data_IF_305101376206
#
_entry.id   IF_305101376206
#
_cell.length_a   1.000
_cell.length_b   1.000
_cell.length_c   1.000
_cell.angle_alpha   90.00
_cell.angle_beta   90.00
_cell.angle_gamma   90.00
#
_symmetry.space_group_name_H-M   'P 1'
#
loop_
_entity.id
_entity.type
_entity.pdbx_description
1 polymer ?
#
# COMPACT_ATOMS: atom_id res chain seq x y z
N UNK A 1 19.67 -21.44 -23.29
CA UNK A 1 18.15 -20.00 -23.38
C UNK A 1 16.57 -20.45 -22.97
N UNK A 2 16.25 -22.13 -22.84
CA UNK A 2 15.49 -22.20 -21.80
C UNK A 2 16.07 -22.38 -20.18
N UNK A 3 16.93 -22.58 -19.62
CA UNK A 3 17.50 -22.08 -18.60
C UNK A 3 17.77 -20.82 -18.08
N UNK A 4 17.76 -19.89 -18.99
CA UNK A 4 17.79 -18.48 -18.89
C UNK A 4 16.75 -18.11 -18.62
N UNK A 5 15.30 -17.91 -19.42
CA UNK A 5 13.64 -18.26 -19.10
C UNK A 5 13.52 -18.30 -18.00
N UNK A 6 14.16 -19.88 -17.35
CA UNK A 6 13.59 -20.44 -16.24
C UNK A 6 13.84 -19.90 -15.27
N UNK A 7 15.13 -19.15 -15.29
CA UNK A 7 15.88 -18.51 -14.50
C UNK A 7 15.02 -17.39 -13.98
N UNK A 8 14.82 -16.46 -14.95
CA UNK A 8 14.33 -15.34 -15.31
C UNK A 8 12.50 -15.47 -14.63
N UNK A 9 11.87 -16.40 -14.80
CA UNK A 9 10.83 -16.90 -14.67
C UNK A 9 10.46 -16.89 -12.73
N UNK A 10 11.48 -17.97 -12.02
CA UNK A 10 11.96 -18.12 -10.70
C UNK A 10 12.22 -17.02 -10.11
N UNK A 11 12.83 -15.86 -10.34
CA UNK A 11 13.20 -14.41 -9.89
C UNK A 11 11.71 -13.57 -10.49
N UNK A 12 11.06 -13.70 -11.36
CA UNK A 12 9.57 -13.04 -11.04
C UNK A 12 8.92 -13.74 -9.90
N UNK A 13 8.67 -14.72 -9.70
CA UNK A 13 7.81 -15.63 -8.96
C UNK A 13 8.23 -15.56 -7.19
N UNK A 14 9.85 -15.08 -7.12
CA UNK A 14 10.27 -15.02 -6.29
C UNK A 14 10.06 -13.27 -5.53
N UNK A 15 10.29 -12.42 -6.39
CA UNK A 15 9.61 -11.24 -6.52
C UNK A 15 7.99 -11.01 -5.82
N UNK A 16 6.92 -11.91 -6.60
CA UNK A 16 5.66 -12.32 -6.02
C UNK A 16 5.60 -12.53 -4.42
N UNK A 17 6.52 -13.08 -3.86
CA UNK A 17 6.72 -13.58 -2.59
C UNK A 17 6.38 -15.36 -2.19
N UNK A 18 6.81 -16.49 -3.69
CA UNK A 18 7.12 -17.63 -3.29
C UNK A 18 8.09 -17.80 -3.58
N UNK A 19 8.81 -18.79 -2.77
CA UNK A 19 9.26 -20.01 -3.10
C UNK A 19 9.26 -21.41 -3.65
N UNK A 20 10.37 -21.54 -4.14
CA UNK A 20 10.48 -22.63 -5.63
C UNK A 20 10.73 -23.71 -4.54
N UNK A 21 9.97 -24.69 -4.12
CA UNK A 21 10.09 -26.00 -3.44
C UNK A 21 10.16 -27.32 -4.17
N UNK A 22 11.68 -27.23 -4.62
CA UNK A 22 12.85 -28.20 -5.78
C UNK A 22 12.20 -30.01 -4.89
N UNK A 23 12.11 -30.00 -3.78
CA UNK A 23 12.04 -30.80 -2.96
C UNK A 23 10.75 -31.71 -3.50
N UNK A 24 9.81 -30.75 -3.74
CA UNK A 24 8.54 -30.77 -3.08
C UNK A 24 7.70 -31.32 -4.99
N UNK A 25 8.81 -30.81 -5.41
CA UNK A 25 8.64 -30.51 -7.28
C UNK A 25 8.75 -31.94 -8.07
N UNK A 26 8.40 -31.95 -8.94
CA UNK A 26 8.59 -33.29 -9.87
C UNK A 26 8.19 -33.42 -11.27
N UNK A 27 8.38 -34.18 -12.44
CA UNK A 27 7.97 -34.27 -13.46
C UNK A 27 6.58 -34.15 -13.81
N UNK A 28 5.79 -33.81 -12.60
CA UNK A 28 4.24 -33.67 -13.27
C UNK A 28 3.87 -32.49 -12.38
N UNK A 29 4.54 -31.70 -11.43
CA UNK A 29 3.99 -30.72 -10.97
C UNK A 29 4.92 -29.65 -10.95
N UNK A 30 5.56 -28.28 -10.72
CA UNK A 30 6.19 -27.17 -10.18
C UNK A 30 5.56 -26.69 -8.87
N UNK A 31 6.19 -27.06 -7.69
CA UNK A 31 5.34 -26.38 -6.58
C UNK A 31 5.88 -25.19 -5.85
N UNK A 32 5.51 -24.06 -5.64
CA UNK A 32 5.75 -23.04 -4.96
C UNK A 32 4.97 -22.80 -3.80
N UNK A 33 5.67 -22.60 -2.83
CA UNK A 33 5.23 -21.89 -1.41
C UNK A 33 5.50 -20.67 -0.83
N UNK A 34 4.63 -19.79 -0.14
CA UNK A 34 4.89 -18.44 -0.13
C UNK A 34 5.89 -18.28 1.22
N UNK A 35 6.38 -17.53 0.84
CA UNK A 35 7.80 -16.89 1.83
C UNK A 35 7.31 -16.50 2.92
N UNK A 36 8.12 -15.68 4.11
CA UNK A 36 7.41 -15.33 5.25
C UNK A 36 7.23 -13.35 5.19
N UNK A 37 7.12 -13.16 3.42
CA UNK A 37 6.37 -11.41 3.48
C UNK A 37 5.18 -11.43 3.98
N UNK A 38 4.33 -12.23 3.53
CA UNK A 38 2.89 -12.60 3.71
C UNK A 38 2.08 -11.97 2.63
N UNK A 39 2.79 -11.70 1.62
CA UNK A 39 2.58 -10.76 0.58
C UNK A 39 1.17 -11.81 -0.10
N UNK A 40 1.75 -13.64 -0.43
CA UNK A 40 0.88 -14.09 -0.53
C UNK A 40 -0.01 -15.50 0.07
N UNK A 41 -1.18 -15.74 -0.19
CA UNK A 41 -1.43 -16.89 0.18
C UNK A 41 -1.67 -18.22 -0.41
N UNK A 42 -1.40 -19.19 0.24
CA UNK A 42 -1.73 -20.76 -0.44
C UNK A 42 -0.24 -20.67 -1.29
N UNK A 43 -0.42 -22.47 -1.49
CA UNK A 43 0.75 -22.75 -2.48
C UNK A 43 0.31 -22.50 -3.81
N UNK A 44 1.32 -22.23 -4.89
CA UNK A 44 0.97 -22.11 -6.83
C UNK A 44 1.33 -23.55 -6.77
N UNK A 45 0.89 -24.49 -7.65
CA UNK A 45 0.54 -25.21 -8.46
C UNK A 45 0.91 -24.98 -9.64
N UNK A 46 2.14 -25.67 -10.55
CA UNK A 46 2.25 -25.46 -12.12
C UNK A 46 2.41 -26.60 -12.47
N UNK A 47 1.83 -27.29 -13.78
CA UNK A 47 2.51 -28.43 -14.55
C UNK A 47 3.30 -28.36 -15.39
N UNK A 48 3.85 -27.07 -15.39
CA UNK A 48 4.92 -26.73 -16.34
C UNK A 48 5.50 -25.27 -16.56
N UNK A 49 6.71 -25.04 -16.66
CA UNK A 49 6.87 -23.40 -17.11
C UNK A 49 6.42 -22.49 -17.75
N UNK A 50 5.82 -23.40 -19.00
CA UNK A 50 4.88 -22.21 -19.61
C UNK A 50 3.81 -22.09 -18.83
N UNK A 51 2.88 -22.91 -17.85
CA UNK A 51 1.84 -22.28 -16.79
C UNK A 51 2.25 -21.33 -15.58
N UNK A 52 3.58 -21.73 -15.43
CA UNK A 52 4.23 -19.84 -14.80
C UNK A 52 4.63 -18.47 -15.20
N UNK A 53 4.86 -19.07 -16.43
CA UNK A 53 5.03 -17.92 -17.43
C UNK A 53 3.29 -17.18 -17.71
N UNK A 54 2.21 -17.87 -17.98
CA UNK A 54 1.01 -17.53 -17.81
C UNK A 54 0.30 -16.85 -17.11
N UNK A 55 0.94 -17.51 -15.72
CA UNK A 55 1.23 -16.67 -13.92
C UNK A 55 1.79 -15.49 -14.11
N UNK A 56 2.88 -15.50 -14.18
CA UNK A 56 3.69 -13.96 -14.32
C UNK A 56 2.88 -12.78 -15.26
N UNK A 57 2.72 -13.27 -16.04
CA UNK A 57 1.67 -12.64 -17.23
C UNK A 57 0.97 -11.74 -16.47
N UNK A 58 -0.12 -12.88 -15.39
CA UNK A 58 -1.38 -12.90 -15.08
C UNK A 58 -0.94 -11.53 -13.83
N UNK A 59 -0.22 -11.65 -13.30
CA UNK A 59 0.07 -10.74 -12.31
C UNK A 59 0.59 -9.24 -13.30
N UNK A 60 1.44 -9.31 -14.22
CA UNK A 60 1.70 -7.99 -15.03
C UNK A 60 0.46 -7.21 -15.14
N UNK A 61 -0.36 -8.01 -15.92
CA UNK A 61 -1.49 -7.51 -16.10
C UNK A 61 -2.49 -7.09 -15.00
N UNK A 62 -2.71 -8.33 -13.85
CA UNK A 62 -4.17 -7.90 -13.30
C UNK A 62 -3.74 -8.02 -11.14
N UNK A 63 -2.48 -8.01 -11.18
CA UNK A 63 -1.61 -7.70 -10.17
C UNK A 63 -2.08 -6.70 -9.25
N UNK A 64 -1.80 -6.50 -8.26
CA UNK A 64 -1.87 -5.28 -7.08
C UNK A 64 -0.70 -4.23 -7.86
N UNK A 65 -0.81 -3.02 -7.41
CA UNK A 65 0.30 -2.23 -7.97
C UNK A 65 1.91 -2.58 -8.00
N UNK A 66 2.13 -2.96 -6.62
CA UNK A 66 3.52 -3.42 -5.81
C UNK A 66 3.74 -4.68 -6.12
N UNK A 67 3.20 -5.62 -7.00
CA UNK A 67 3.39 -6.97 -7.57
C UNK A 67 3.72 -6.42 -8.70
N UNK A 68 3.00 -6.18 -9.56
CA UNK A 68 3.36 -5.47 -10.37
C UNK A 68 4.19 -4.81 -11.08
N UNK A 69 4.75 -4.02 -10.04
CA UNK A 69 6.19 -3.60 -10.00
C UNK A 69 7.21 -4.21 -10.00
N UNK A 70 7.55 -5.24 -8.35
CA UNK A 70 8.24 -6.14 -8.43
C UNK A 70 8.29 -7.33 -9.23
N UNK A 71 7.50 -7.92 -9.82
CA UNK A 71 7.48 -9.04 -10.67
C UNK A 71 8.30 -8.09 -12.27
N UNK A 72 7.54 -7.17 -12.52
CA UNK A 72 7.26 -6.02 -13.58
C UNK A 72 9.09 -5.74 -13.75
N UNK A 73 10.10 -5.50 -12.85
CA UNK A 73 11.36 -4.95 -12.65
C UNK A 73 12.06 -6.51 -13.13
N UNK A 74 11.33 -7.20 -12.71
CA UNK A 74 12.36 -8.61 -13.37
C UNK A 74 12.06 -9.11 -14.19
N UNK A 75 11.30 -8.81 -15.45
CA UNK A 75 10.66 -9.33 -16.59
C UNK A 75 10.88 -8.23 -17.15
N UNK A 76 10.70 -6.72 -16.88
CA UNK A 76 11.00 -5.78 -17.86
C UNK A 76 11.83 -4.44 -17.08
N UNK A 77 13.31 -4.80 -16.50
CA UNK A 77 13.48 -3.99 -15.82
C UNK A 77 13.95 -2.23 -16.65
N UNK A 78 13.85 -2.05 -18.13
CA UNK A 78 14.50 -1.16 -18.55
C UNK A 78 13.15 -0.66 -18.68
N UNK A 79 11.45 -1.02 -18.01
CA UNK A 79 10.74 -0.09 -18.04
C UNK A 79 10.35 0.98 -16.80
N UNK A 80 11.83 0.72 -15.40
CA UNK A 80 11.65 1.20 -14.46
C UNK A 80 13.18 2.42 -14.04
N UNK A 81 12.45 3.98 -14.02
CA UNK A 81 13.45 4.98 -13.74
C UNK A 81 14.43 4.65 -12.56
N UNK A 82 13.12 4.34 -11.65
CA UNK A 82 13.32 4.22 -9.89
C UNK A 82 13.63 2.98 -9.10
N UNK A 83 14.95 3.25 -8.76
CA UNK A 83 14.99 1.49 -7.92
C UNK A 83 14.21 1.53 -6.74
N UNK A 84 13.95 0.90 -6.27
CA UNK A 84 13.41 -0.33 -4.81
C UNK A 84 14.39 0.86 -3.59
N UNK A 85 15.12 1.11 -3.46
CA UNK A 85 15.88 2.02 -2.86
C UNK A 85 15.60 3.14 -3.07
N UNK A 86 15.24 3.97 -3.50
CA UNK A 86 15.07 5.80 -3.95
C UNK A 86 13.63 5.52 -3.31
N UNK A 87 12.49 4.47 -3.73
CA UNK A 87 11.12 4.59 -3.31
C UNK A 87 10.88 4.46 -1.84
N UNK A 88 12.06 3.82 -1.31
CA UNK A 88 12.13 4.20 0.15
C UNK A 88 11.84 4.95 0.42
N UNK A 89 12.27 6.37 -0.05
CA UNK A 89 12.28 7.89 0.28
C UNK A 89 11.42 8.75 -0.59
N UNK A 90 10.94 7.87 -1.43
CA UNK A 90 10.04 9.03 -1.99
C UNK A 90 8.75 8.60 -1.93
N UNK A 91 8.11 7.55 -1.66
CA UNK A 91 6.75 6.83 -1.03
C UNK A 91 6.77 6.46 0.04
N UNK A 92 5.30 6.38 0.52
CA UNK A 92 4.73 6.75 1.54
C UNK A 92 4.06 5.39 2.81
N UNK A 93 4.13 4.47 1.36
CA UNK A 93 3.96 3.23 2.12
C UNK A 93 4.58 2.27 3.17
N UNK A 94 4.49 1.31 4.31
CA UNK A 94 5.38 0.62 4.83
C UNK A 94 6.06 0.00 4.15
N UNK A 95 7.24 0.80 4.17
CA UNK A 95 8.56 -0.17 3.35
C UNK A 95 9.72 -0.18 4.57
N UNK A 96 10.48 -1.08 4.04
CA UNK A 96 11.85 -0.93 4.87
C UNK A 96 12.99 -1.11 3.54
N UNK A 97 14.28 -1.01 4.20
CA UNK A 97 15.66 -0.93 3.57
C UNK A 97 16.36 -1.74 4.72
N UNK A 98 16.85 -2.65 3.96
CA UNK A 98 18.39 -3.46 4.55
C UNK A 98 19.71 -2.91 4.32
N UNK A 99 20.63 -2.51 5.16
CA UNK A 99 22.04 -2.05 4.69
C UNK A 99 22.99 -2.78 5.24
N UNK A 100 23.87 -3.40 4.30
CA UNK A 100 24.90 -3.99 4.83
C UNK A 100 26.33 -3.34 4.19
N UNK A 101 27.17 -3.24 5.59
CA UNK A 101 28.42 -2.51 5.42
C UNK A 101 28.93 -3.31 3.64
N UNK A 102 29.73 -2.02 3.50
CA UNK A 102 30.29 -2.69 2.14
C UNK A 102 31.88 -3.38 2.25
N UNK A 103 32.05 -4.97 2.51
CA UNK A 103 33.05 -5.40 2.52
C UNK A 103 34.41 -4.98 1.76
N UNK A 104 34.16 -4.44 0.61
CA UNK A 104 35.36 -4.17 0.07
C UNK A 104 35.47 -1.99 0.13
N UNK A 105 34.95 -1.60 1.38
CA UNK A 105 34.89 -0.12 1.84
C UNK A 105 35.58 -0.16 3.18
N UNK A 106 35.63 1.42 3.74
CA UNK A 106 36.20 1.68 5.12
C UNK A 106 35.81 1.17 6.14
N UNK A 107 34.73 0.31 6.19
CA UNK A 107 33.91 0.12 7.29
C UNK A 107 34.05 -1.38 7.49
N UNK A 108 35.26 -2.42 6.88
CA UNK A 108 35.55 -3.81 7.04
C UNK A 108 35.34 -4.45 8.56
N UNK A 109 36.41 -3.09 8.86
CA UNK A 109 36.61 -3.85 10.67
C UNK A 109 35.57 -3.25 11.73
N UNK A 110 34.48 -3.14 11.02
CA UNK A 110 33.16 -2.80 11.74
C UNK A 110 32.34 -4.27 11.48
N UNK A 111 32.15 -5.03 11.09
CA UNK A 111 31.72 -6.18 10.79
C UNK A 111 31.26 -7.05 11.86
N UNK A 112 30.30 -6.95 12.37
CA UNK A 112 29.61 -7.86 13.11
C UNK A 112 30.05 -6.94 14.48
N UNK A 113 30.62 -5.83 14.67
CA UNK A 113 30.90 -4.86 15.97
C UNK A 113 29.35 -4.69 16.43
N UNK A 114 29.37 -4.37 17.63
CA UNK A 114 28.19 -3.88 18.58
C UNK A 114 28.49 -2.27 18.57
N UNK A 115 27.30 -1.84 18.98
CA UNK A 115 27.77 -0.08 18.98
C UNK A 115 28.43 0.44 20.13
N UNK A 116 28.41 -0.46 21.14
CA UNK A 116 29.39 0.20 22.32
C UNK A 116 30.85 0.06 22.36
N UNK A 117 31.30 -0.87 21.17
CA UNK A 117 32.75 -1.44 21.19
C UNK A 117 32.99 -0.11 19.56
N UNK A 118 31.87 0.48 19.24
CA UNK A 118 32.56 1.18 17.87
C UNK A 118 32.52 2.43 18.54
N UNK A 119 31.55 2.89 19.53
CA UNK A 119 31.78 4.29 20.61
C UNK A 119 33.29 3.85 21.17
N UNK A 120 33.17 3.00 21.96
CA UNK A 120 34.56 3.03 22.81
C UNK A 120 36.06 2.99 21.91
N UNK A 121 36.05 2.67 20.26
CA UNK A 121 36.66 2.71 18.84
C UNK A 121 37.01 4.13 18.74
N UNK A 122 36.07 5.27 19.08
CA UNK A 122 35.46 6.41 18.54
C UNK A 122 34.98 6.39 16.58
N UNK A 123 34.64 5.28 16.97
CA UNK A 123 34.60 4.84 14.95
C UNK A 123 33.01 5.73 15.20
N UNK A 124 32.19 6.09 13.95
CA UNK A 124 31.06 7.15 13.87
C UNK A 124 30.39 6.73 12.51
N UNK A 125 29.32 5.72 12.73
CA UNK A 125 28.70 4.89 11.72
C UNK A 125 28.12 6.02 10.75
N UNK A 126 28.27 5.51 9.57
CA UNK A 126 27.83 7.28 8.42
C UNK A 126 27.75 6.12 7.07
N UNK A 127 26.48 6.59 6.24
CA UNK A 127 25.70 5.86 5.16
C UNK A 127 26.31 5.47 4.22
N UNK A 128 27.59 6.38 4.12
CA UNK A 128 28.62 6.39 2.98
C UNK A 128 29.26 4.74 2.88
N UNK A 129 29.41 4.06 4.18
CA UNK A 129 29.67 2.80 3.76
C UNK A 129 28.93 1.62 4.14
N UNK A 130 27.66 1.92 3.60
CA UNK A 130 26.58 0.74 3.71
C UNK A 130 26.08 0.92 2.01
N UNK A 131 25.95 -0.74 1.61
CA UNK A 131 24.99 -0.62 0.59
C UNK A 131 23.42 -1.30 0.96
N UNK A 132 22.59 -0.48 0.37
CA UNK A 132 21.30 -1.59 -0.27
C UNK A 132 21.17 -2.76 -0.86
N UNK A 133 20.87 -3.60 0.35
CA UNK A 133 20.76 -5.31 -0.42
C UNK A 133 19.56 -5.41 -0.57
N UNK A 134 18.68 -5.17 0.19
CA UNK A 134 17.20 -5.30 0.08
C UNK A 134 16.63 -4.25 0.28
N UNK A 135 15.14 -4.13 -0.27
CA UNK A 135 13.85 -3.00 -0.13
C UNK A 135 12.37 -3.85 -0.52
N UNK A 136 11.88 -3.41 0.69
CA UNK A 136 10.50 -4.01 0.08
C UNK A 136 9.71 -2.97 1.07
N UNK A 137 8.24 -3.85 0.82
CA UNK A 137 7.26 -3.42 1.97
C UNK A 137 7.39 -4.06 2.82
N UNK A 138 6.52 -3.87 3.73
CA UNK A 138 6.46 -4.78 5.00
C UNK A 138 4.89 -4.43 5.86
N UNK A 139 4.10 -4.99 6.39
CA UNK A 139 3.20 -4.90 7.48
C UNK A 139 3.53 -3.59 8.01
N UNK A 140 2.59 -3.17 8.46
CA UNK A 140 2.06 -1.88 9.46
C UNK A 140 2.00 -2.10 11.12
N UNK A 141 1.73 -3.71 11.23
CA UNK A 141 1.91 -3.96 12.34
C UNK A 141 3.60 -4.82 12.93
N UNK A 142 4.30 -4.84 11.88
CA UNK A 142 5.79 -5.55 11.95
C UNK A 142 6.53 -4.84 12.73
N UNK A 143 7.08 -4.76 13.94
CA UNK A 143 8.53 -3.99 14.71
C UNK A 143 10.19 -4.57 14.46
N UNK A 144 10.44 -3.79 14.23
CA UNK A 144 12.14 -4.43 14.30
C UNK A 144 11.99 -5.57 14.32
N UNK A 145 11.49 -6.11 15.79
CA UNK A 145 11.90 -7.38 16.31
C UNK A 145 11.34 -8.54 15.34
N UNK A 146 9.77 -8.67 14.74
CA UNK A 146 9.33 -8.99 13.95
C UNK A 146 10.10 -8.77 12.18
N UNK A 147 10.88 -8.19 11.67
CA UNK A 147 11.71 -7.72 10.69
C UNK A 147 12.54 -8.51 11.06
N UNK A 148 13.49 -8.77 11.89
CA UNK A 148 14.66 -9.53 12.62
C UNK A 148 14.38 -10.73 12.47
N UNK A 149 13.72 -11.30 12.78
CA UNK A 149 12.83 -13.06 12.77
C UNK A 149 12.74 -13.20 11.62
N UNK A 150 12.11 -12.68 10.51
CA UNK A 150 11.58 -12.89 9.17
C UNK A 150 12.89 -12.75 8.36
N UNK A 151 13.63 -12.11 8.55
CA UNK A 151 14.75 -12.04 7.63
C UNK A 151 16.23 -12.81 8.38
N UNK A 152 15.93 -13.74 9.52
CA UNK A 152 16.73 -14.42 9.80
C UNK A 152 16.29 -16.10 10.14
N UNK A 153 14.83 -16.16 10.11
CA UNK A 153 13.78 -17.30 10.48
C UNK A 153 13.49 -17.98 9.21
N UNK A 154 12.84 -16.83 8.43
CA UNK A 154 12.37 -17.15 7.08
C UNK A 154 12.07 -15.91 5.77
N UNK A 155 13.82 -15.61 5.24
CA UNK A 155 13.65 -14.51 4.65
C UNK A 155 13.15 -14.57 3.51
N UNK A 156 12.50 -13.37 2.49
CA UNK A 156 12.07 -13.34 1.13
C UNK A 156 12.31 -14.17 0.93
N UNK A 157 11.75 -14.93 -0.57
CA UNK A 157 12.46 -15.37 -1.48
C UNK A 157 13.19 -14.83 -2.71
N UNK A 158 13.16 -13.50 -2.91
CA UNK A 158 13.86 -12.60 -3.61
C UNK A 158 15.03 -12.00 -2.47
N UNK A 159 14.91 -12.30 -1.67
CA UNK A 159 16.48 -11.74 -0.64
C UNK A 159 17.23 -12.77 -0.64
N UNK A 160 18.78 -12.33 -0.99
CA UNK A 160 19.64 -12.35 -1.54
C UNK A 160 20.71 -12.17 -0.69
N UNK A 161 20.90 -11.49 0.28
CA UNK A 161 21.99 -10.99 1.00
C UNK A 161 22.62 -12.08 2.61
N UNK A 162 22.73 -11.87 3.05
CA UNK A 162 23.19 -13.15 4.17
C UNK A 162 22.49 -12.03 5.53
N UNK A 163 21.41 -13.24 6.43
CA UNK A 163 20.77 -12.79 7.57
C UNK A 163 21.10 -11.59 8.19
N UNK A 164 20.22 -10.91 8.94
CA UNK A 164 20.38 -9.84 10.05
C UNK A 164 21.06 -9.87 10.78
N UNK A 165 22.60 -9.06 10.80
CA UNK A 165 23.54 -9.05 12.10
C UNK A 165 23.59 -8.23 12.42
N UNK A 166 24.50 -8.21 13.70
CA UNK A 166 25.37 -7.29 14.10
C UNK A 166 25.65 -5.84 13.53
N UNK A 167 25.81 -5.14 13.65
CA UNK A 167 26.27 -3.78 12.60
C UNK A 167 25.56 -3.51 10.93
N UNK A 168 24.20 -4.33 10.79
CA UNK A 168 23.41 -4.02 9.71
C UNK A 168 22.44 -2.83 10.08
N UNK A 169 22.06 -2.48 9.14
CA UNK A 169 21.37 -0.95 9.62
C UNK A 169 20.07 -1.34 8.50
N UNK A 170 18.69 -1.36 9.36
CA UNK A 170 17.64 -1.04 8.70
C UNK A 170 16.91 -0.02 8.83
N UNK A 171 16.64 0.38 7.45
CA UNK A 171 15.51 2.08 7.60
C UNK A 171 14.16 1.55 7.43
N UNK A 172 13.21 1.75 8.01
CA UNK A 172 11.70 1.84 8.55
C UNK A 172 11.22 3.13 8.26
N UNK A 173 10.09 2.87 7.26
CA UNK A 173 9.16 4.14 7.01
C UNK A 173 7.72 3.69 6.73
N UNK A 174 7.46 4.79 7.76
CA UNK A 174 6.00 4.14 8.45
C UNK A 174 5.02 5.36 7.78
N UNK A 175 4.50 5.19 6.80
CA UNK A 175 3.47 6.36 6.51
C UNK A 175 4.55 7.70 6.33
N UNK A 176 5.34 7.60 5.80
CA UNK A 176 6.40 8.83 5.72
C UNK A 176 7.10 9.18 6.91
N UNK A 177 7.09 8.67 8.13
CA UNK A 177 8.20 8.91 9.50
C UNK A 177 9.43 7.67 9.05
N UNK A 178 10.20 7.95 9.06
CA UNK A 178 11.35 7.08 8.49
C UNK A 178 12.39 7.29 9.37
N UNK A 179 13.19 5.93 10.26
CA UNK A 179 13.60 5.61 10.93
C UNK A 179 14.75 4.48 11.07
N UNK A 180 15.93 4.88 11.24
CA UNK A 180 17.18 3.58 10.69
C UNK A 180 17.23 3.21 12.06
N UNK A 181 17.91 1.91 12.43
CA UNK A 181 18.04 1.06 13.02
C UNK A 181 19.25 0.26 13.26
N UNK A 182 19.93 0.46 13.39
CA UNK A 182 21.47 -0.47 13.71
C UNK A 182 21.49 -1.74 14.50
N UNK A 183 21.67 -2.99 13.99
CA UNK A 183 21.27 -3.86 14.52
C UNK A 183 22.44 -4.09 15.13
N UNK A 184 22.15 -4.19 16.33
CA UNK A 184 23.23 -4.35 17.48
C UNK A 184 23.54 -5.58 18.22
N UNK A 185 24.14 -6.24 18.87
CA UNK A 185 24.24 -7.32 19.82
C UNK A 185 23.04 -7.64 20.86
N UNK A 186 22.84 -6.72 21.36
CA UNK A 186 20.96 -7.24 22.02
C UNK A 186 20.29 -5.98 21.38
N UNK A 187 19.39 -6.34 20.88
CA UNK A 187 18.35 -5.32 20.43
C UNK A 187 19.12 -4.25 19.23
N UNK A 188 17.91 -3.57 19.26
CA UNK A 188 18.51 -1.72 18.22
C UNK A 188 18.61 -0.68 18.46
N UNK A 189 19.48 0.19 18.01
CA UNK A 189 19.71 1.31 18.45
C UNK A 189 19.45 2.55 17.27
N UNK A 190 18.81 3.44 17.32
CA UNK A 190 18.25 4.19 16.36
C UNK A 190 19.48 5.27 15.68
N UNK A 191 19.42 5.17 14.63
CA UNK A 191 20.50 6.61 14.20
C UNK A 191 20.04 7.32 13.70
N UNK A 192 19.46 8.80 14.17
CA UNK A 192 18.97 9.55 13.89
C UNK A 192 19.57 10.26 12.15
N UNK A 193 20.79 10.36 12.39
CA UNK A 193 21.24 11.18 10.60
C UNK A 193 21.03 9.93 9.99
N UNK A 194 21.16 9.09 9.92
CA UNK A 194 21.55 7.80 8.57
C UNK A 194 20.55 8.14 7.24
N UNK A 195 19.39 8.57 7.88
CA UNK A 195 18.12 8.40 6.78
C UNK A 195 18.58 9.74 5.60
N UNK A 196 19.10 10.73 6.35
CA UNK A 196 19.15 12.19 5.50
C UNK A 196 20.36 11.99 4.75
N UNK A 197 21.84 11.59 5.72
CA UNK A 197 22.66 11.04 4.83
C UNK A 197 22.42 9.95 3.73
N UNK A 198 22.12 9.34 3.76
CA UNK A 198 21.51 8.20 2.84
C UNK A 198 20.46 9.01 1.26
N UNK A 199 19.76 10.20 1.99
CA UNK A 199 19.18 11.07 0.94
C UNK A 199 20.33 11.60 0.14
N UNK A 200 21.06 12.25 0.88
CA UNK A 200 22.05 12.89 0.19
C UNK A 200 23.28 12.14 -0.87
N UNK A 201 23.38 10.84 -0.35
CA UNK A 201 23.97 9.95 -1.36
C UNK A 201 23.49 9.58 -2.56
N UNK A 202 21.90 9.55 -2.56
CA UNK A 202 21.13 9.10 -3.70
C UNK A 202 21.21 10.36 -4.17
N UNK A 203 21.54 12.01 -3.94
CA UNK A 203 21.39 12.78 -4.50
C UNK A 203 20.09 13.59 -3.97
N UNK A 204 18.97 12.76 -3.46
CA UNK A 204 17.81 13.40 -3.42
C UNK A 204 17.48 14.51 -2.20
N UNK A 205 18.64 15.15 -2.52
CA UNK A 205 18.65 16.57 -1.33
C UNK A 205 17.24 17.79 -1.23
N UNK A 206 17.00 17.85 -2.69
CA UNK A 206 16.46 19.16 -2.93
C UNK A 206 14.71 18.96 -3.36
N UNK A 207 14.41 17.21 -3.44
CA UNK A 207 13.18 17.14 -4.01
C UNK A 207 11.85 17.02 -2.65
N UNK A 208 12.68 16.84 -1.44
CA UNK A 208 11.64 16.75 0.00
C UNK A 208 11.66 18.41 0.12
N UNK A 209 11.14 18.87 -0.28
CA UNK A 209 10.09 20.14 0.27
C UNK A 209 8.70 19.37 0.16
N UNK A 210 8.43 18.97 1.79
CA UNK A 210 6.97 18.62 2.33
C UNK A 210 6.04 18.12 0.99
N UNK A 211 6.36 17.38 0.12
CA UNK A 211 5.04 16.51 -0.43
C UNK A 211 4.02 15.78 0.23
N UNK A 212 3.39 16.59 0.87
CA UNK A 212 2.21 16.35 1.72
C UNK A 212 1.75 15.06 1.77
N UNK A 213 1.44 14.42 2.79
CA UNK A 213 1.56 13.06 3.40
C UNK A 213 0.30 12.60 2.46
N UNK A 214 -0.61 13.03 1.67
CA UNK A 214 -1.76 12.64 0.89
C UNK A 214 -1.65 12.55 -0.23
N UNK A 215 -0.52 13.45 -0.75
CA UNK A 215 -0.53 13.43 -2.20
C UNK A 215 0.14 12.63 -2.75
N UNK A 216 0.54 11.62 -2.15
CA UNK A 216 1.19 10.01 -2.11
C UNK A 216 0.47 9.31 -1.84
N UNK A 217 0.39 8.01 -2.90
CA UNK A 217 -0.17 6.32 -2.32
C UNK A 217 0.63 6.22 -1.45
N UNK A 218 -0.12 6.25 -0.12
CA UNK A 218 0.48 4.86 1.22
C UNK A 218 -0.35 4.02 2.14
N UNK A 219 -0.28 3.89 2.93
CA UNK A 219 -1.08 2.75 3.66
C UNK A 219 -2.46 3.24 3.53
N UNK A 220 -2.65 4.32 2.82
CA UNK A 220 -4.15 4.57 2.65
C UNK A 220 -4.41 5.24 0.95
N UNK A 221 -5.10 4.71 0.73
CA UNK A 221 -5.54 4.91 -0.92
C UNK A 221 -7.09 5.97 -1.14
N UNK A 222 -7.15 6.45 -1.98
CA UNK A 222 -8.26 7.39 -1.81
C UNK A 222 -8.93 7.23 -3.70
N UNK A 223 -10.27 7.11 -3.74
CA UNK A 223 -11.29 6.93 -4.86
C UNK A 223 -12.08 8.18 -5.00
N UNK A 224 -13.02 7.96 -6.05
CA UNK A 224 -13.92 9.08 -6.70
C UNK A 224 -14.66 8.16 -6.97
N UNK A 225 -16.23 7.97 -6.49
CA UNK A 225 -17.10 7.13 -7.23
C UNK A 225 -18.28 7.63 -7.53
N UNK A 226 -19.38 7.42 -8.41
CA UNK A 226 -20.84 7.63 -8.97
C UNK A 226 -21.36 6.70 -7.51
N UNK A 227 -21.83 7.78 -6.44
CA UNK A 227 -23.00 6.73 -5.28
C UNK A 227 -24.47 6.21 -6.44
N UNK A 228 -23.98 4.58 -6.05
CA UNK A 228 -25.21 4.37 -7.11
C UNK A 228 -26.38 3.16 -6.36
N UNK A 229 -27.11 3.14 -6.23
CA UNK A 229 -28.48 2.68 -5.41
C UNK A 229 -28.00 1.42 -5.76
N UNK A 230 -27.38 0.30 -5.10
CA UNK A 230 -27.30 -0.79 -5.10
C UNK A 230 -28.28 -1.99 -6.28
N UNK A 231 -28.21 -2.66 -7.69
CA UNK A 231 -26.48 -3.17 -7.49
C UNK A 231 -25.84 -2.61 -8.52
N UNK A 232 -26.16 -1.40 -9.12
CA UNK A 232 -25.11 -1.31 -10.26
C UNK A 232 -24.10 0.37 -9.47
N UNK A 233 -23.13 -0.46 -9.59
CA UNK A 233 -21.79 0.40 -9.48
C UNK A 233 -21.36 1.53 -10.83
N UNK A 234 -22.05 2.77 -10.35
CA UNK A 234 -21.11 3.40 -11.25
C UNK A 234 -19.97 3.65 -11.98
N UNK A 235 -19.28 4.76 -12.32
CA UNK A 235 -17.59 4.97 -12.82
C UNK A 235 -17.18 4.97 -11.26
N UNK A 236 -16.29 4.23 -10.91
CA UNK A 236 -15.27 4.00 -9.82
C UNK A 236 -13.40 4.53 -10.22
N UNK A 237 -12.72 5.34 -10.07
CA UNK A 237 -11.57 5.28 -9.73
C UNK A 237 -11.09 5.19 -8.82
N UNK A 238 -10.15 4.07 -8.57
CA UNK A 238 -9.35 3.37 -7.01
C UNK A 238 -8.52 4.06 -7.16
N UNK A 239 -7.37 4.09 -6.35
CA UNK A 239 -5.46 4.04 -6.07
C UNK A 239 -5.73 5.47 -6.35
N UNK A 240 -5.84 6.35 -5.81
CA UNK A 240 -6.19 7.97 -6.16
C UNK A 240 -4.99 8.38 -5.41
N UNK A 241 -4.35 9.64 -4.87
CA UNK A 241 -4.12 10.23 -3.87
C UNK A 241 -5.19 11.12 -3.62
N UNK A 242 -5.23 12.08 -2.32
CA UNK A 242 -6.55 12.97 -2.05
C UNK A 242 -6.70 14.19 -3.31
N UNK A 243 -5.88 15.05 -3.70
CA UNK A 243 -5.78 15.83 -4.73
C UNK A 243 -6.57 14.99 -5.98
N UNK A 244 -5.63 14.14 -6.65
CA UNK A 244 -6.75 13.24 -7.76
C UNK A 244 -7.85 12.85 -7.25
N UNK A 245 -8.16 11.94 -6.74
CA UNK A 245 -9.80 12.12 -6.45
C UNK A 245 -10.43 13.06 -5.90
N UNK A 246 -10.56 13.98 -5.33
CA UNK A 246 -10.93 15.29 -5.61
C UNK A 246 -11.05 15.60 -6.81
N UNK A 247 -10.39 15.84 -8.09
CA UNK A 247 -10.35 15.96 -9.10
C UNK A 247 -11.26 14.98 -10.04
N UNK A 248 -10.66 14.38 -9.51
CA UNK A 248 -12.07 13.00 -10.21
C UNK A 248 -13.26 13.13 -9.96
N UNK A 249 -13.79 13.28 -8.72
CA UNK A 249 -15.24 14.13 -8.65
C UNK A 249 -15.65 15.09 -8.98
N UNK A 250 -14.56 15.68 -9.24
CA UNK A 250 -15.34 17.08 -10.39
C UNK A 250 -15.42 17.28 -11.20
N UNK A 251 -14.81 15.49 -11.76
CA UNK A 251 -15.11 14.86 -13.48
C UNK A 251 -16.74 14.07 -13.65
N UNK A 252 -17.08 13.66 -12.97
CA UNK A 252 -18.46 12.89 -12.28
C UNK A 252 -19.58 13.62 -12.89
N UNK A 253 -20.13 13.49 -13.14
CA UNK A 253 -21.62 14.14 -13.95
C UNK A 253 -22.52 13.80 -12.63
N UNK A 254 -22.86 15.40 -12.08
CA UNK A 254 -23.57 15.40 -11.00
C UNK A 254 -25.28 14.86 -11.58
N UNK A 255 -25.35 14.97 -13.05
CA UNK A 255 -26.87 14.20 -13.15
C UNK A 255 -27.32 12.89 -13.59
N UNK A 256 -26.13 12.25 -12.82
CA UNK A 256 -26.29 10.96 -13.16
C UNK A 256 -26.33 10.09 -11.99
N UNK A 257 -27.74 9.44 -11.39
CA UNK A 257 -28.22 9.14 -10.45
C UNK A 257 -28.09 10.04 -9.38
N UNK A 258 -29.20 10.54 -9.06
CA UNK A 258 -29.60 11.31 -8.45
C UNK A 258 -28.72 12.68 -7.72
N UNK A 259 -27.74 12.73 -8.82
CA UNK A 259 -26.48 13.68 -8.12
C UNK A 259 -25.60 13.55 -7.00
N UNK A 260 -25.76 12.19 -6.83
CA UNK A 260 -24.54 11.49 -5.96
C UNK A 260 -23.57 10.76 -6.15
N UNK A 261 -22.24 11.41 -5.91
CA UNK A 261 -21.08 11.31 -5.90
C UNK A 261 -20.20 11.05 -4.50
N UNK A 262 -19.08 10.50 -4.42
CA UNK A 262 -18.55 10.26 -3.26
C UNK A 262 -16.93 10.67 -3.57
N UNK A 263 -16.02 10.49 -2.58
CA UNK A 263 -14.93 10.82 -2.38
C UNK A 263 -14.88 9.97 -0.84
N UNK A 264 -13.85 9.09 -1.10
CA UNK A 264 -13.71 8.11 0.24
C UNK A 264 -11.93 7.67 0.15
N UNK A 265 -11.73 6.58 1.15
CA UNK A 265 -10.66 5.72 1.20
C UNK A 265 -10.52 4.35 1.45
N UNK A 266 -9.59 3.88 1.15
CA UNK A 266 -9.40 2.57 1.23
C UNK A 266 -8.04 2.36 2.30
N UNK A 267 -7.80 1.70 3.82
CA UNK A 267 -6.91 1.78 4.10
C UNK A 267 -6.46 0.24 3.91
N UNK A 268 -4.94 0.23 3.84
CA UNK A 268 -4.60 -1.11 3.88
C UNK A 268 -3.85 -1.49 4.93
N UNK A 269 -4.66 -2.46 5.59
CA UNK A 269 -4.18 -3.09 6.82
C UNK A 269 -3.87 -4.32 6.39
N UNK A 270 -2.24 -4.67 6.65
CA UNK A 270 -2.04 -6.33 6.17
C UNK A 270 -2.67 -6.52 4.86
N UNK A 271 -3.30 -8.01 4.27
CA UNK A 271 -3.83 -8.44 3.52
C UNK A 271 -4.81 -8.17 2.72
N UNK A 272 -5.75 -7.61 4.05
CA UNK A 272 -7.32 -7.43 3.91
C UNK A 272 -7.33 -5.68 3.62
N UNK A 273 -7.93 -5.63 2.95
CA UNK A 273 -8.58 -4.33 2.74
C UNK A 273 -9.76 -4.24 3.67
N UNK A 274 -9.46 -3.01 4.54
CA UNK A 274 -10.19 -3.11 5.42
C UNK A 274 -11.70 -2.15 4.43
N UNK A 275 -12.33 -2.75 4.14
CA UNK A 275 -13.38 -1.79 3.16
C UNK A 275 -13.17 0.02 2.71
N UNK A 276 -14.23 -0.03 1.57
CA UNK A 276 -14.44 1.48 1.01
C UNK A 276 -14.97 2.28 1.99
N UNK A 277 -14.58 3.38 2.67
CA UNK A 277 -14.93 4.50 3.31
C UNK A 277 -15.59 5.99 2.91
N UNK A 278 -16.24 6.37 2.79
CA UNK A 278 -16.73 7.70 2.70
C UNK A 278 -15.96 8.73 3.49
N UNK A 279 -15.40 9.51 2.97
CA UNK A 279 -14.82 11.30 3.35
C UNK A 279 -16.16 12.32 2.87
N UNK A 280 -16.76 12.66 2.24
CA UNK A 280 -17.14 13.36 1.26
C UNK A 280 -19.09 12.56 0.35
N UNK A 281 -19.60 12.68 0.81
CA UNK A 281 -21.03 12.04 -0.27
C UNK A 281 -22.04 13.18 -0.46
N UNK A 282 -22.14 13.61 -2.26
CA UNK A 282 -22.60 14.74 -2.37
C UNK A 282 -22.62 16.14 -1.56
N UNK A 283 -21.26 16.30 -1.61
CA UNK A 283 -20.47 17.61 -0.86
C UNK A 283 -20.98 17.60 0.42
N UNK A 284 -20.81 17.03 1.02
CA UNK A 284 -21.11 16.62 2.71
C UNK A 284 -19.87 16.30 3.16
N UNK A 285 -19.21 16.18 4.27
CA UNK A 285 -18.35 15.20 4.93
C UNK A 285 -19.01 14.62 5.72
N UNK A 286 -18.43 13.12 5.99
CA UNK A 286 -18.71 11.88 6.83
C UNK A 286 -18.13 11.73 7.81
N UNK A 287 -17.75 13.41 8.55
CA UNK A 287 -17.14 13.07 9.76
C UNK A 287 -17.87 12.41 10.52
N UNK A 288 -19.20 12.45 10.93
CA UNK A 288 -19.93 12.41 12.09
C UNK A 288 -19.81 10.88 12.52
N UNK A 289 -19.99 10.17 11.04
CA UNK A 289 -20.00 8.47 10.81
C UNK A 289 -18.44 7.81 11.03
N UNK A 290 -17.58 8.65 10.79
CA UNK A 290 -15.94 8.43 10.84
C UNK A 290 -15.56 8.34 12.58
N UNK A 291 -16.01 9.62 12.93
CA UNK A 291 -15.76 9.61 14.14
C UNK A 291 -16.42 8.84 15.50
N UNK A 292 -17.74 8.32 14.96
CA UNK A 292 -18.48 7.27 15.40
C UNK A 292 -17.97 6.05 15.32
N UNK A 293 -16.51 5.74 14.83
CA UNK A 293 -15.62 4.57 14.36
C UNK A 293 -14.66 5.03 15.27
N UNK A 294 -13.95 4.26 16.75
CA UNK A 294 -12.89 4.50 17.26
C UNK A 294 -12.04 4.55 16.36
N UNK A 295 -11.56 3.53 15.70
CA UNK A 295 -10.64 3.43 14.58
C UNK A 295 -10.57 4.69 13.68
N UNK A 296 -11.10 4.88 13.30
CA UNK A 296 -11.06 5.76 12.53
C UNK A 296 -11.27 7.32 12.98
N UNK A 297 -11.78 7.52 14.28
CA UNK A 297 -10.95 8.89 15.10
C UNK A 297 -10.25 8.92 15.18
N UNK A 298 -9.38 8.22 15.68
CA UNK A 298 -7.93 8.43 16.16
C UNK A 298 -6.86 7.59 15.31
N UNK A 299 -7.53 7.11 13.36
CA UNK A 299 -6.23 7.14 12.70
C UNK A 299 -6.30 8.35 12.14
N UNK A 300 -4.57 8.58 12.20
CA UNK A 300 -4.07 10.56 11.91
C UNK A 300 -4.64 10.65 10.63
N UNK A 301 -4.33 9.53 9.49
CA UNK A 301 -4.56 9.45 7.76
C UNK A 301 -5.47 10.30 7.98
N UNK A 302 -6.92 9.31 8.19
CA UNK A 302 -8.39 9.71 8.20
C UNK A 302 -8.67 11.25 8.62
N UNK A 303 -8.16 11.31 9.37
CA UNK A 303 -8.21 12.91 10.18
C UNK A 303 -7.78 13.75 9.17
N UNK A 304 -6.84 13.67 9.24
CA UNK A 304 -5.93 14.70 8.20
C UNK A 304 -6.42 15.22 6.66
N UNK A 305 -7.41 13.63 6.21
CA UNK A 305 -8.23 13.63 4.80
C UNK A 305 -9.40 14.33 5.13
N UNK A 306 -10.09 13.60 6.15
CA UNK A 306 -11.39 14.55 6.51
C UNK A 306 -10.67 16.22 6.45
N UNK A 307 -10.10 16.22 7.39
CA UNK A 307 -9.82 17.92 7.23
C UNK A 307 -9.56 18.74 5.62
N UNK A 308 -8.85 18.06 5.44
CA UNK A 308 -8.32 17.95 3.72
C UNK A 308 -9.79 18.62 2.74
N UNK A 309 -11.07 17.29 2.91
CA UNK A 309 -11.80 17.25 2.32
C UNK A 309 -13.06 18.38 3.02
N UNK A 310 -13.47 18.87 4.44
CA UNK A 310 -14.19 19.79 4.48
C UNK A 310 -13.61 20.75 3.73
N UNK A 311 -11.89 21.54 4.16
CA UNK A 311 -11.37 22.82 3.83
C UNK A 311 -11.76 22.69 1.95
N UNK A 312 -12.06 21.75 1.08
CA UNK A 312 -12.21 21.77 -0.01
C UNK A 312 -13.55 22.09 -0.42
N UNK A 313 -14.78 21.61 0.58
CA UNK A 313 -16.28 21.78 0.93
C UNK A 313 -16.19 23.08 1.21
N UNK A 314 -15.32 23.77 1.80
CA UNK A 314 -15.40 25.54 2.54
C UNK A 314 -15.38 27.01 1.31
N UNK A 315 -14.04 25.80 0.66
CA UNK A 315 -13.76 26.48 -0.51
C UNK A 315 -14.98 26.76 -2.02
N UNK A 316 -15.66 25.84 -2.01
CA UNK A 316 -16.91 25.68 -3.09
C UNK A 316 -18.19 25.54 -2.06
N UNK A 317 -18.94 26.77 -1.94
CA UNK A 317 -20.36 26.94 -1.18
C UNK A 317 -21.14 25.97 -2.53
N UNK A 318 -21.62 25.00 -2.00
CA UNK A 318 -22.56 24.16 -2.28
C UNK A 318 -23.72 25.28 -3.27
N UNK A 319 -23.60 24.85 -4.39
CA UNK A 319 -24.86 25.38 -5.26
C UNK A 319 -26.01 24.32 -5.12
N UNK A 320 -26.66 24.70 -3.89
CA UNK A 320 -27.61 23.28 -3.41
C UNK A 320 -28.88 24.85 -4.09
N UNK A 321 -29.26 24.05 -5.38
CA UNK A 321 -30.31 24.69 -5.82
C UNK A 321 -31.22 23.93 -5.43
N UNK A 322 -32.13 24.05 -5.03
CA UNK A 322 -33.62 23.79 -4.11
C UNK A 322 -34.16 22.39 -5.01
N UNK A 323 -33.56 21.57 -5.11
CA UNK A 323 -34.79 20.14 -5.14
C UNK A 323 -35.88 19.69 -4.05
N UNK A 324 -36.05 20.36 -3.59
CA UNK A 324 -37.59 20.48 -2.69
C UNK A 324 -38.18 19.26 -3.53
N UNK A 325 -39.07 18.00 -3.19
CA UNK A 325 -39.45 17.29 -3.90
C UNK A 325 -40.89 17.92 -3.61
N UNK A 326 -41.43 18.52 -4.73
CA UNK A 326 -43.07 19.08 -4.67
C UNK A 326 -43.88 17.76 -3.98
N UNK A 327 -44.22 18.28 -2.81
CA UNK A 327 -45.23 17.79 -2.09
C UNK A 327 -46.45 17.63 -3.24
N UNK A 328 -46.70 17.00 -4.51
CA UNK A 328 -47.90 16.79 -5.39
C UNK A 328 -49.29 16.38 -4.04
N UNK A 329 -50.02 17.46 -3.93
CA UNK A 329 -51.21 17.39 -3.01
C UNK A 329 -51.87 16.57 -3.89
N UNK A 330 -51.66 15.44 -4.09
CA UNK A 330 -53.11 14.62 -4.65
C UNK A 330 -53.83 14.59 -4.11
N UNK A 331 -55.00 14.99 -4.38
CA UNK A 331 -56.59 15.18 -4.34
C UNK A 331 -57.08 13.68 -4.31
N UNK A 332 -57.47 13.71 -2.92
CA UNK A 332 -57.95 11.68 -3.00
C UNK A 332 -59.38 11.96 -3.58
N UNK A 333 -59.68 11.80 -5.00
CA UNK A 333 -60.56 11.26 -5.43
C UNK A 333 -61.79 9.93 -4.62
N UNK A 334 -62.14 10.31 -3.57
CA UNK A 334 -63.34 9.44 -3.45
C UNK A 334 -63.74 8.72 -4.84
N UNK A 335 -63.84 7.32 -5.07
CA UNK A 335 -64.41 6.52 -6.14
C UNK A 335 -65.43 6.14 -5.19
N UNK A 336 -66.62 5.95 -6.02
CA UNK A 336 -67.74 5.31 -5.53
C UNK A 336 -67.31 3.65 -5.55
N UNK A 337 -67.23 3.36 -4.74
CA UNK A 337 -66.92 1.72 -4.67
C UNK A 337 -67.47 0.90 -3.55
N UNK A 338 -68.00 1.93 -2.30
CA UNK A 338 -68.62 1.05 -1.04
C UNK A 338 -70.37 1.36 -0.66
N UNK A 339 -71.01 1.25 -2.15
CA UNK A 339 -71.95 0.86 -2.48
C UNK A 339 -72.84 -0.51 -2.97
N UNK A 340 -71.83 -1.28 -2.11
CA UNK A 340 -72.32 -2.98 -2.84
C UNK A 340 -72.13 -4.12 -1.53
N UNK A 341 -72.05 -3.71 -0.48
CA UNK A 341 -72.25 -4.88 0.27
C UNK A 341 -72.75 -5.28 1.64
N UNK A 342 -73.96 -4.24 1.34
CA UNK A 342 -75.02 -4.40 2.38
C UNK A 342 -76.31 -5.27 1.91
N UNK A 343 -76.51 -5.64 0.67
CA UNK A 343 -77.80 -6.44 0.08
C UNK A 343 -77.26 -7.53 -0.02
N UNK A 344 -76.81 -8.81 0.72
CA UNK A 344 -76.79 -9.89 0.25
C UNK A 344 -76.42 -10.78 1.65
N UNK A 345 -77.34 -11.04 2.73
CA UNK A 345 -77.62 -11.51 4.05
C UNK A 345 -79.16 -11.61 4.13
N UNK A 346 -79.64 -12.15 3.59
CA UNK A 346 -80.93 -13.06 4.14
C UNK A 346 -80.88 -14.60 3.24
#
# INVERSE_FOLDING_TARGET
MLEQKQEKLLAAVEAAGYRFAKEESNSQHLQFIPDGTHRMQGHLFAKSWNEVERWVEAIIEKGDPIQKERVGRVIYPERFEQSFEEMMFTRKECRLSIYHLDKNGSGRDQLFVGMEDLQEKGITITADQYRCVYSSLYLPNEDMNAIYSIFNDDPPADYKAHSLSASDVVIMNQNGDMKAYFVDRFGFQELPDFVEERKKILGMENDIQKKDILEQTSCISFYAAECSEFPILGEVHHDLTLPEALEAYEKIPAERMNGLKSVGFNLQEGSDYDGMMDLMVAGRSQREILDSIPFYRENKLVQEALKRVEQYIDKKPLNVEKTRPKEEKGEIQKTKSQKRREDMSL
#
